data_IF_466217694550
#
_entry.id   IF_466217694550
#
_cell.length_a   1.000
_cell.length_b   1.000
_cell.length_c   1.000
_cell.angle_alpha   90.00
_cell.angle_beta   90.00
_cell.angle_gamma   90.00
#
_symmetry.space_group_name_H-M   'P 1'
#
loop_
_entity.id
_entity.type
_entity.pdbx_description
1 polymer ?
#
# COMPACT_ATOMS: atom_id res chain seq x y z
N UNK A 1 -17.46 0.05 -13.14
CA UNK A 1 -17.19 0.06 -12.16
C UNK A 1 -15.96 -1.17 -11.19
N UNK A 2 -15.15 -1.04 -10.50
CA UNK A 2 -13.97 -2.08 -9.74
C UNK A 2 -14.64 -2.76 -9.07
N UNK A 3 -14.47 -4.19 -9.12
CA UNK A 3 -15.62 -5.50 -7.23
C UNK A 3 -15.07 -4.29 -6.08
N UNK A 4 -15.99 -4.53 -5.23
CA UNK A 4 -15.71 -4.70 -3.98
C UNK A 4 -14.56 -5.11 -3.13
N UNK A 5 -14.37 -6.07 -3.34
CA UNK A 5 -13.10 -7.07 -3.32
C UNK A 5 -12.08 -6.16 -3.26
N UNK A 6 -11.49 -5.69 -4.69
CA UNK A 6 -10.82 -4.93 -5.66
C UNK A 6 -10.22 -3.91 -4.77
N UNK A 7 -11.39 -2.84 -4.26
CA UNK A 7 -11.13 -2.06 -3.71
C UNK A 7 -10.83 -1.69 -2.22
N UNK A 8 -10.80 -2.87 -1.67
CA UNK A 8 -10.53 -4.20 -0.12
C UNK A 8 -8.90 -4.14 -0.34
N UNK A 9 -8.92 -4.87 -1.43
CA UNK A 9 -7.90 -5.22 -1.35
C UNK A 9 -6.51 -4.15 -1.70
N UNK A 10 -6.92 -3.53 -2.64
CA UNK A 10 -6.01 -1.29 -2.71
C UNK A 10 -5.85 -1.03 -1.10
N UNK A 11 -6.71 -0.58 -0.82
CA UNK A 11 -7.32 0.27 0.31
C UNK A 11 -5.90 -0.91 1.72
N UNK A 12 -6.03 -2.18 1.28
CA UNK A 12 -5.24 -2.56 2.59
C UNK A 12 -3.85 -2.60 2.15
N UNK A 13 -3.29 -2.53 0.70
CA UNK A 13 -1.85 -2.58 0.50
C UNK A 13 -1.88 -1.13 0.86
N UNK A 14 -2.35 -0.33 0.85
CA UNK A 14 -1.78 0.92 1.61
C UNK A 14 -1.69 1.42 2.66
N UNK A 15 -2.64 0.86 3.56
CA UNK A 15 -2.38 0.44 5.28
C UNK A 15 -1.27 0.36 5.28
N UNK A 16 -1.03 -1.39 4.54
CA UNK A 16 0.32 -1.82 4.86
C UNK A 16 1.54 -0.96 4.43
N UNK A 17 1.65 0.16 3.58
CA UNK A 17 2.14 0.43 3.15
C UNK A 17 3.22 1.66 3.86
N UNK A 18 1.23 2.35 4.36
CA UNK A 18 1.77 3.46 5.42
C UNK A 18 2.06 3.14 6.77
N UNK A 19 1.51 1.88 7.22
CA UNK A 19 1.93 1.13 8.68
C UNK A 19 3.65 1.03 8.49
N UNK A 20 3.83 0.15 7.48
CA UNK A 20 5.24 -0.05 7.33
C UNK A 20 6.16 0.96 7.30
N UNK A 21 5.78 1.90 6.48
CA UNK A 21 6.69 3.06 6.59
C UNK A 21 6.63 4.27 7.42
N UNK A 22 5.84 4.00 8.30
CA UNK A 22 5.64 4.90 9.72
C UNK A 22 6.88 4.18 10.71
N UNK A 23 7.58 2.88 10.53
CA UNK A 23 8.22 2.23 11.24
C UNK A 23 9.28 3.23 11.47
N UNK A 24 10.51 3.52 12.48
CA UNK A 24 11.27 4.38 12.98
C UNK A 24 12.30 3.61 13.87
N UNK A 25 13.37 3.59 13.39
CA UNK A 25 14.63 2.47 14.59
C UNK A 25 15.53 4.18 14.29
N UNK A 26 16.08 4.27 15.13
CA UNK A 26 17.58 5.08 16.00
C UNK A 26 17.17 6.43 15.53
N UNK A 27 15.74 6.72 15.28
CA UNK A 27 14.94 8.24 14.29
C UNK A 27 15.31 8.35 12.88
N UNK A 28 15.47 7.06 12.50
CA UNK A 28 15.08 7.39 10.84
C UNK A 28 14.13 6.23 10.62
N UNK A 29 13.85 6.20 9.40
CA UNK A 29 12.65 5.10 8.72
C UNK A 29 13.21 3.74 8.96
N UNK A 30 13.05 2.98 9.24
CA UNK A 30 13.20 1.65 9.64
C UNK A 30 14.23 0.83 8.24
N UNK A 31 12.99 0.78 7.32
CA UNK A 31 12.88 0.05 6.21
C UNK A 31 12.85 1.20 4.97
N UNK A 32 13.86 0.52 4.00
CA UNK A 32 13.42 1.61 2.31
C UNK A 32 12.32 1.35 1.42
N UNK A 33 11.76 2.13 1.02
CA UNK A 33 10.48 1.80 -0.13
C UNK A 33 10.61 0.74 -0.68
N UNK A 34 12.04 0.41 -1.37
CA UNK A 34 12.17 -0.92 -2.00
C UNK A 34 12.10 -2.40 -1.18
N UNK A 35 12.39 -1.99 -0.10
CA UNK A 35 12.09 -3.23 0.90
C UNK A 35 10.66 -3.54 0.96
N UNK A 36 9.92 -2.53 1.62
CA UNK A 36 8.81 -2.49 1.86
C UNK A 36 7.56 -2.93 0.80
N UNK A 37 7.99 -2.50 -0.75
CA UNK A 37 6.92 -2.98 -1.51
C UNK A 37 7.60 -4.30 -2.02
N UNK A 38 8.45 -5.02 -1.73
CA UNK A 38 8.74 -6.39 -1.88
C UNK A 38 8.13 -7.00 -0.92
N UNK A 39 8.31 -6.60 0.66
CA UNK A 39 7.54 -7.40 1.49
C UNK A 39 6.24 -7.42 1.43
N UNK A 40 5.42 -6.16 0.78
CA UNK A 40 4.02 -6.26 0.70
C UNK A 40 3.90 -6.95 -0.54
N UNK A 41 4.60 -6.80 -1.59
CA UNK A 41 4.16 -8.06 -2.55
C UNK A 41 4.24 -9.45 -2.51
N UNK A 42 5.21 -9.96 -1.70
CA UNK A 42 5.07 -11.37 -0.71
C UNK A 42 3.74 -11.51 -0.09
N UNK A 43 3.21 -10.86 0.75
CA UNK A 43 2.08 -10.90 1.25
C UNK A 43 0.60 -11.05 0.37
N UNK A 44 0.92 -9.90 -0.02
CA UNK A 44 -0.18 -9.64 -0.80
C UNK A 44 -0.37 -10.82 -2.10
N UNK A 45 0.81 -11.78 -2.49
CA UNK A 45 0.64 -12.73 -3.69
C UNK A 45 0.49 -11.69 -4.92
N UNK A 46 1.61 -10.53 -5.16
CA UNK A 46 1.28 -9.35 -6.18
C UNK A 46 2.70 -9.56 -6.70
N UNK A 47 3.19 -9.21 -8.04
CA UNK A 47 4.28 -8.26 -8.32
C UNK A 47 4.88 -7.09 -7.59
N UNK A 48 5.85 -6.87 -6.96
CA UNK A 48 6.30 -5.29 -6.74
C UNK A 48 5.89 -3.95 -7.49
N UNK A 49 5.82 -4.49 -9.13
CA UNK A 49 5.17 -3.48 -9.79
C UNK A 49 3.65 -3.48 -9.71
N UNK A 50 3.00 -4.21 -9.16
CA UNK A 50 1.64 -3.98 -9.04
C UNK A 50 1.74 -3.28 -7.49
N UNK A 51 1.94 -3.66 -6.45
CA UNK A 51 2.04 -2.46 -5.56
C UNK A 51 2.28 -1.45 -5.54
N UNK A 52 3.68 -1.43 -6.31
CA UNK A 52 4.14 0.53 -6.08
C UNK A 52 3.26 0.82 -7.23
N UNK A 53 2.38 0.43 -8.07
CA UNK A 53 0.76 1.29 -8.94
C UNK A 53 0.27 1.60 -8.04
N UNK A 54 -0.34 0.33 -7.33
CA UNK A 54 -1.69 0.82 -6.18
C UNK A 54 -1.14 1.77 -4.99
N UNK A 55 0.03 1.72 -4.76
CA UNK A 55 0.67 2.66 -3.39
C UNK A 55 0.82 4.22 -4.28
N UNK A 56 1.34 4.44 -5.38
CA UNK A 56 1.06 5.39 -5.54
C UNK A 56 0.07 6.26 -6.64
N UNK A 57 -1.07 5.16 -6.63
CA UNK A 57 -2.15 6.01 -7.25
C UNK A 57 -2.11 5.31 -8.69
N UNK A 58 -1.78 4.71 -9.31
CA UNK A 58 -0.97 4.95 -10.88
C UNK A 58 -2.01 3.45 -11.46
N UNK A 59 -3.13 3.30 -10.65
CA UNK A 59 -3.89 2.50 -11.63
C UNK A 59 -5.30 3.11 -11.52
N UNK A 60 -6.24 2.14 -12.80
CA UNK A 60 -7.57 3.02 -12.82
C UNK A 60 -8.63 3.17 -11.75
N UNK A 61 -8.49 2.25 -10.47
CA UNK A 61 -9.14 2.00 -9.31
C UNK A 61 -9.07 3.03 -8.47
N UNK A 62 -10.20 3.64 -8.54
CA UNK A 62 -10.42 4.94 -7.44
C UNK A 62 -11.11 4.20 -6.25
N UNK A 63 -9.61 3.91 -5.09
CA UNK A 63 -10.68 3.39 -4.10
C UNK A 63 -10.62 4.88 -2.76
N UNK A 64 -11.67 5.02 -2.44
CA UNK A 64 -11.61 5.94 -1.73
C UNK A 64 -11.06 6.35 0.09
N UNK A 65 -9.65 5.58 -0.15
CA UNK A 65 -8.86 5.35 0.67
C UNK A 65 -8.68 6.81 1.86
N UNK A 66 -8.89 7.91 1.18
CA UNK A 66 -8.32 9.16 1.84
C UNK A 66 -9.46 9.63 2.89
N UNK A 67 -10.96 9.10 2.42
CA UNK A 67 -11.75 9.37 3.23
C UNK A 67 -12.58 8.19 4.47
N UNK A 68 -11.41 7.38 4.49
CA UNK A 68 -11.33 6.66 5.80
C UNK A 68 -10.64 6.99 6.80
N UNK A 69 -9.57 8.00 6.44
CA UNK A 69 -8.28 8.74 7.14
C UNK A 69 -8.62 9.66 8.09
N UNK A 70 -9.53 10.36 7.52
CA UNK A 70 -10.52 11.31 8.17
C UNK A 70 -11.93 11.36 8.75
N UNK A 71 -12.51 9.93 8.99
CA UNK A 71 -13.43 10.09 9.96
C UNK A 71 -13.62 9.52 11.16
#
# INVERSE_FOLDING_TARGET
MARPETIRLHSDIRKEFERMSAIKEHGVTKFSPAYILKDIAVRFYKSPKTIENIVFGRTSIVDNYQAVLFA
#
